data_IF_313587871364
#
_entry.id   IF_313587871364
#
_cell.length_a   1.000
_cell.length_b   1.000
_cell.length_c   1.000
_cell.angle_alpha   90.00
_cell.angle_beta   90.00
_cell.angle_gamma   90.00
#
_symmetry.space_group_name_H-M   'P 1'
#
loop_
_entity.id
_entity.type
_entity.pdbx_description
1 polymer ?
#
# COMPACT_ATOMS: atom_id res chain seq x y z
N UNK A 1 9.20 -19.34 12.30
CA UNK A 1 9.67 -19.20 10.48
C UNK A 1 9.36 -17.93 10.57
N UNK A 2 10.00 -16.87 9.85
CA UNK A 2 10.06 -15.26 9.51
C UNK A 2 10.25 -15.50 8.04
N UNK A 3 9.05 -14.96 6.98
CA UNK A 3 9.30 -15.32 5.60
C UNK A 3 9.57 -14.21 5.11
N UNK A 4 11.38 -14.87 4.21
CA UNK A 4 11.68 -13.60 3.36
C UNK A 4 11.99 -13.12 2.47
N UNK A 5 12.20 -12.22 1.53
CA UNK A 5 12.00 -11.87 0.37
C UNK A 5 11.95 -12.63 -0.54
N UNK A 6 13.37 -13.18 -0.57
CA UNK A 6 13.47 -14.32 -1.70
C UNK A 6 12.07 -15.43 -1.47
N UNK A 7 11.77 -15.86 -0.43
CA UNK A 7 10.43 -17.17 -0.41
C UNK A 7 9.56 -16.42 -1.03
N UNK A 8 9.23 -15.55 -0.97
CA UNK A 8 8.37 -14.46 -1.43
C UNK A 8 7.88 -14.40 -3.13
N UNK A 9 9.65 -14.22 -3.52
CA UNK A 9 9.40 -13.80 -5.01
C UNK A 9 9.12 -15.19 -5.60
N UNK A 10 10.29 -16.52 -4.85
CA UNK A 10 9.95 -17.56 -5.38
C UNK A 10 8.51 -18.28 -5.11
N UNK A 11 7.87 -18.04 -4.37
CA UNK A 11 6.42 -17.93 -4.49
C UNK A 11 5.19 -17.17 -5.55
N UNK A 12 6.08 -15.91 -5.82
CA UNK A 12 5.10 -15.07 -6.95
C UNK A 12 5.46 -15.82 -8.05
N UNK A 13 6.73 -16.45 -8.59
CA UNK A 13 7.10 -17.32 -9.91
C UNK A 13 6.39 -18.49 -10.11
N UNK A 14 6.59 -19.14 -8.89
CA UNK A 14 6.52 -20.89 -9.31
C UNK A 14 4.89 -20.69 -8.32
N UNK A 15 4.66 -19.97 -7.82
CA UNK A 15 2.97 -20.67 -7.26
C UNK A 15 3.06 -21.94 -6.68
N UNK A 16 4.16 -21.77 -5.80
CA UNK A 16 4.08 -22.90 -4.57
C UNK A 16 4.36 -22.49 -3.65
N UNK A 17 4.05 -22.96 -2.85
CA UNK A 17 4.86 -23.24 -0.89
C UNK A 17 5.61 -24.18 -0.56
N UNK A 18 6.84 -23.98 -1.02
CA UNK A 18 7.91 -25.47 -0.84
C UNK A 18 7.91 -25.99 -2.48
N UNK A 19 7.92 -27.31 -2.33
CA UNK A 19 7.05 -28.06 -3.11
C UNK A 19 5.75 -28.48 -4.18
N UNK A 20 5.15 -27.80 -2.87
CA UNK A 20 3.36 -28.14 -2.92
C UNK A 20 2.85 -26.94 -3.71
N UNK A 21 2.14 -27.26 -5.30
CA UNK A 21 1.33 -26.22 -5.76
C UNK A 21 -0.07 -25.14 -4.92
N UNK A 22 0.07 -24.03 -4.92
CA UNK A 22 -0.76 -23.24 -3.91
C UNK A 22 -2.19 -23.33 -5.14
N UNK A 23 -3.12 -23.39 -4.92
CA UNK A 23 -4.30 -22.48 -5.13
C UNK A 23 -4.95 -21.38 -5.16
N UNK A 24 -5.20 -21.12 -6.38
CA UNK A 24 -5.97 -19.63 -6.98
C UNK A 24 -7.06 -19.37 -6.35
N UNK A 25 -7.52 -18.69 -4.98
CA UNK A 25 -8.75 -18.41 -4.16
C UNK A 25 -9.04 -16.48 -4.09
N UNK A 26 -9.94 -16.07 -5.20
CA UNK A 26 -10.12 -14.81 -5.51
C UNK A 26 -8.87 -13.92 -5.74
N UNK A 27 -7.77 -12.61 -5.19
CA UNK A 27 -6.95 -12.54 -5.70
C UNK A 27 -5.78 -12.70 -4.63
N UNK A 28 -5.71 -14.23 -4.37
CA UNK A 28 -5.10 -14.65 -2.87
C UNK A 28 -4.90 -16.32 -3.63
N UNK A 29 -3.26 -16.53 -3.76
CA UNK A 29 -2.77 -18.06 -3.31
C UNK A 29 -2.82 -18.84 -2.44
N UNK A 30 -3.51 -19.67 -1.87
CA UNK A 30 -3.14 -20.38 -0.58
C UNK A 30 -2.77 -21.55 -0.62
N UNK A 31 -1.81 -22.24 0.15
CA UNK A 31 -1.44 -23.71 -0.07
C UNK A 31 -1.98 -23.65 2.05
N UNK A 32 -2.79 -24.77 2.17
CA UNK A 32 -3.50 -24.87 2.94
C UNK A 32 -3.66 -26.68 3.70
N UNK A 33 -3.04 -27.12 4.30
CA UNK A 33 -3.38 -28.80 4.85
C UNK A 33 -3.17 -28.52 6.23
N UNK A 34 -3.42 -29.18 6.48
CA UNK A 34 -3.97 -29.41 8.13
C UNK A 34 -3.03 -30.93 8.11
N UNK A 35 -2.28 -30.60 9.50
CA UNK A 35 -1.46 -31.71 9.07
C UNK A 35 -1.69 -33.47 9.83
N UNK A 36 -1.22 -33.91 9.30
CA UNK A 36 -1.61 -35.41 9.30
C UNK A 36 -1.32 -36.08 10.85
N UNK A 37 -2.04 -36.70 11.84
CA UNK A 37 -2.22 -37.39 12.83
C UNK A 37 -1.79 -38.87 12.32
N UNK A 38 0.00 -38.68 12.05
CA UNK A 38 0.52 -40.00 11.96
C UNK A 38 0.91 -40.79 13.07
N UNK A 39 1.17 -41.91 13.82
CA UNK A 39 0.95 -42.52 15.23
C UNK A 39 0.58 -43.75 14.97
N UNK A 40 1.99 -44.15 15.39
CA UNK A 40 1.92 -46.09 15.52
C UNK A 40 2.40 -45.94 17.32
N UNK A 41 1.99 -46.91 17.69
CA UNK A 41 1.62 -47.33 19.12
C UNK A 41 2.91 -46.91 19.86
N UNK A 42 4.12 -47.06 19.49
CA UNK A 42 5.43 -47.17 19.99
C UNK A 42 6.23 -45.79 19.64
N UNK A 43 6.15 -45.15 18.59
CA UNK A 43 6.53 -44.12 17.62
C UNK A 43 6.11 -42.51 17.59
N UNK A 44 6.63 -42.19 18.66
CA UNK A 44 6.57 -40.25 17.92
C UNK A 44 6.64 -39.87 16.86
N UNK A 45 6.16 -39.51 15.81
CA UNK A 45 6.44 -39.12 14.69
C UNK A 45 5.94 -37.60 14.79
N UNK A 46 6.59 -36.57 14.30
CA UNK A 46 5.88 -34.51 14.26
C UNK A 46 6.01 -34.56 13.10
N UNK A 47 5.30 -34.39 12.54
CA UNK A 47 4.54 -33.91 11.53
C UNK A 47 3.97 -32.80 11.61
N UNK A 48 5.09 -31.67 10.20
CA UNK A 48 4.85 -30.68 10.59
C UNK A 48 4.31 -29.75 8.85
N UNK A 49 3.03 -29.30 9.17
CA UNK A 49 3.00 -28.54 7.97
C UNK A 49 3.10 -27.14 8.11
N UNK A 50 3.15 -26.50 6.83
CA UNK A 50 3.74 -25.45 6.69
C UNK A 50 2.70 -24.83 6.03
N UNK A 51 1.53 -23.37 6.15
CA UNK A 51 0.39 -22.87 5.04
C UNK A 51 1.10 -21.65 4.55
N UNK A 52 0.85 -21.59 3.54
CA UNK A 52 1.81 -20.14 2.77
C UNK A 52 0.33 -19.55 2.15
N UNK A 53 0.45 -18.01 2.23
CA UNK A 53 -0.57 -17.63 1.96
C UNK A 53 0.26 -16.81 1.09
N UNK A 54 -0.40 -16.35 -0.47
CA UNK A 54 0.12 -15.03 -0.89
C UNK A 54 -1.04 -14.25 -1.82
N UNK A 55 -0.85 -12.93 -1.57
CA UNK A 55 -1.72 -11.57 -1.76
C UNK A 55 -1.11 -10.54 -2.52
N UNK A 56 -1.68 -10.54 -3.82
CA UNK A 56 -1.20 -9.29 -4.82
C UNK A 56 -2.23 -7.89 -3.52
N UNK A 57 -1.28 -6.90 -3.15
CA UNK A 57 -2.31 -5.34 -2.56
C UNK A 57 -1.61 -4.10 -3.43
N UNK A 58 -2.40 -3.33 -3.94
CA UNK A 58 -1.79 -2.26 -3.73
C UNK A 58 -1.56 -1.21 -3.09
N UNK A 59 -0.03 -0.76 -3.53
CA UNK A 59 0.13 0.42 -2.63
C UNK A 59 0.52 1.54 -3.22
N UNK A 60 -0.18 2.95 -2.76
CA UNK A 60 0.10 4.14 -2.92
C UNK A 60 1.00 5.19 -2.11
N UNK A 61 1.49 5.47 -2.93
CA UNK A 61 2.45 7.25 -2.16
C UNK A 61 1.44 7.98 -3.01
N UNK A 62 1.50 9.55 -1.85
CA UNK A 62 0.75 10.82 -2.37
C UNK A 62 1.83 11.91 -2.80
N UNK A 63 3.24 11.74 -2.69
CA UNK A 63 4.32 12.88 -2.80
C UNK A 63 5.06 11.82 -3.52
N UNK A 64 6.38 12.69 -3.89
CA UNK A 64 7.50 12.22 -4.73
C UNK A 64 8.34 11.72 -3.32
N UNK A 65 8.31 11.79 -2.15
CA UNK A 65 8.79 10.77 -1.08
C UNK A 65 9.24 9.86 -0.93
N UNK A 66 10.40 9.50 0.06
CA UNK A 66 11.08 8.40 -0.47
C UNK A 66 9.72 7.28 0.58
N UNK A 67 8.68 7.10 1.15
CA UNK A 67 8.18 6.81 2.21
C UNK A 67 6.43 6.90 1.75
N UNK A 68 6.34 4.82 1.64
CA UNK A 68 5.18 4.30 1.24
C UNK A 68 4.24 4.07 2.17
N UNK A 69 2.98 4.27 2.38
CA UNK A 69 2.10 3.83 3.45
C UNK A 69 1.66 2.21 3.01
N UNK A 70 1.70 1.53 3.80
CA UNK A 70 1.91 -0.24 3.64
C UNK A 70 0.49 -0.78 5.02
N UNK A 71 -0.13 -1.53 4.83
CA UNK A 71 -0.87 -1.97 5.95
C UNK A 71 -0.27 -2.40 7.24
N UNK A 72 1.10 -2.04 7.29
CA UNK A 72 1.93 -2.53 8.74
C UNK A 72 2.28 -1.01 8.87
N UNK A 73 2.54 0.63 8.22
CA UNK A 73 3.22 1.34 8.79
C UNK A 73 3.57 2.34 7.23
N UNK A 74 4.43 2.80 7.63
CA UNK A 74 5.50 3.93 6.60
C UNK A 74 6.64 2.34 6.54
N UNK A 75 6.56 2.44 4.85
CA UNK A 75 8.46 1.60 4.52
C UNK A 75 9.31 3.22 3.88
N UNK A 76 10.39 2.75 3.71
CA UNK A 76 10.80 3.65 2.62
C UNK A 76 11.30 2.88 1.17
N UNK A 77 10.66 3.46 0.05
CA UNK A 77 10.41 2.84 -0.92
C UNK A 77 12.06 1.76 -1.63
N UNK A 78 13.07 2.84 -1.36
CA UNK A 78 14.34 1.93 -1.98
C UNK A 78 14.62 0.45 -1.11
N UNK A 79 13.75 0.29 0.09
CA UNK A 79 14.58 -0.94 1.02
C UNK A 79 13.14 -2.11 0.20
N UNK A 80 12.50 -1.93 -0.77
CA UNK A 80 11.81 -2.78 -1.90
C UNK A 80 11.16 -3.63 -0.95
N UNK A 81 11.57 -4.28 -0.09
CA UNK A 81 10.68 -4.91 1.19
C UNK A 81 10.47 -4.66 2.56
N UNK A 82 9.52 -5.56 3.37
CA UNK A 82 8.99 -5.34 4.84
C UNK A 82 8.92 -6.31 5.56
N UNK A 83 9.44 -6.87 6.18
CA UNK A 83 9.07 -7.93 6.68
C UNK A 83 9.03 -7.88 8.41
N UNK A 84 7.85 -8.25 8.60
CA UNK A 84 7.42 -8.32 10.54
C UNK A 84 6.57 -9.32 10.76
N UNK A 85 7.64 -9.70 11.48
CA UNK A 85 6.71 -11.15 12.18
C UNK A 85 6.67 -12.13 10.59
N UNK A 86 5.56 -13.00 10.87
CA UNK A 86 4.93 -14.48 9.92
C UNK A 86 4.48 -13.40 8.27
N UNK A 87 4.79 -11.97 8.29
CA UNK A 87 4.35 -11.81 7.08
C UNK A 87 5.48 -11.12 6.13
N UNK A 88 5.72 -10.78 4.93
CA UNK A 88 6.75 -9.94 4.19
C UNK A 88 6.00 -9.37 3.12
N UNK A 89 5.87 -8.00 3.13
CA UNK A 89 5.75 -7.44 1.89
C UNK A 89 6.64 -7.07 1.15
N UNK A 90 6.64 -6.68 -0.32
CA UNK A 90 7.60 -7.15 -1.56
C UNK A 90 7.05 -6.29 -1.85
N UNK A 91 7.55 -5.16 -3.16
CA UNK A 91 7.53 -4.12 -3.77
C UNK A 91 8.59 -4.12 -4.76
N UNK A 92 8.32 -4.01 -5.76
CA UNK A 92 9.50 -3.71 -7.63
C UNK A 92 9.21 -2.51 -7.69
N UNK A 93 10.33 -1.14 -7.56
CA UNK A 93 9.38 0.04 -8.57
C UNK A 93 9.22 0.31 -9.15
N UNK A 94 10.07 -0.46 -10.19
CA UNK A 94 9.51 -0.47 -12.11
C UNK A 94 8.07 -1.28 -12.46
N UNK A 95 7.32 -1.35 -11.43
CA UNK A 95 5.90 -1.75 -11.92
C UNK A 95 5.36 -0.54 -10.91
N UNK A 96 5.88 0.63 -10.82
CA UNK A 96 4.85 1.79 -10.39
C UNK A 96 4.83 2.68 -11.57
N UNK A 97 3.27 2.76 -11.41
CA UNK A 97 3.01 3.09 -12.29
C UNK A 97 2.28 4.85 -11.98
N UNK A 98 3.10 5.79 -12.67
CA UNK A 98 2.63 7.42 -12.16
C UNK A 98 0.71 7.28 -12.65
N UNK A 99 0.32 7.35 -11.59
CA UNK A 99 -1.20 7.05 -11.18
C UNK A 99 -1.02 9.30 -11.64
N UNK A 100 -1.93 9.54 -12.66
CA UNK A 100 -2.04 11.10 -12.71
C UNK A 100 -2.83 11.38 -11.53
N UNK A 101 -2.34 13.15 -10.90
CA UNK A 101 -2.59 13.10 -9.36
C UNK A 101 -4.13 13.01 -9.75
N UNK A 102 -4.88 12.26 -8.87
CA UNK A 102 -6.35 12.49 -9.14
C UNK A 102 -7.06 13.46 -7.99
N UNK A 103 -6.98 14.81 -8.18
CA UNK A 103 -7.64 15.66 -7.35
C UNK A 103 -8.82 14.96 -6.96
N UNK A 104 -8.93 14.89 -5.69
CA UNK A 104 -10.01 14.54 -4.83
C UNK A 104 -10.01 15.30 -4.00
N UNK A 105 -11.73 15.87 -4.72
CA UNK A 105 -12.15 16.67 -3.41
C UNK A 105 -12.74 15.72 -1.98
N UNK A 106 -12.13 16.84 -1.58
CA UNK A 106 -11.72 16.74 0.39
C UNK A 106 -13.48 17.11 0.44
N UNK A 107 -13.56 18.39 0.36
CA UNK A 107 -15.04 18.50 1.22
C UNK A 107 -15.76 19.45 -0.15
N UNK A 108 -16.81 19.41 0.25
CA UNK A 108 -17.56 20.61 -0.77
C UNK A 108 -19.03 21.63 0.71
N UNK A 109 -18.81 22.48 0.06
CA UNK A 109 -19.50 23.48 0.95
C UNK A 109 -19.29 24.91 0.57
N UNK A 110 -19.84 25.56 1.17
CA UNK A 110 -20.03 27.39 0.82
C UNK A 110 -19.40 27.83 1.82
N UNK A 111 -18.37 28.25 2.23
CA UNK A 111 -17.57 29.12 3.36
C UNK A 111 -17.03 30.48 3.13
N UNK A 112 -16.96 31.57 4.37
CA UNK A 112 -16.16 32.52 3.89
C UNK A 112 -15.25 32.57 3.53
N UNK A 113 -13.95 33.68 2.67
CA UNK A 113 -12.89 33.74 2.46
C UNK A 113 -12.21 34.97 3.16
N UNK A 114 -11.52 34.85 3.80
CA UNK A 114 -10.96 35.56 4.20
C UNK A 114 -9.38 35.87 4.29
N UNK A 115 -8.47 37.16 4.19
CA UNK A 115 -6.68 37.13 4.51
C UNK A 115 -6.59 36.96 6.01
N UNK A 116 -5.94 36.34 6.52
CA UNK A 116 -5.06 35.63 6.85
C UNK A 116 -4.06 36.61 8.07
N UNK A 117 -3.75 36.83 9.33
CA UNK A 117 -3.15 37.80 9.55
C UNK A 117 -1.24 37.50 9.32
N UNK A 118 -0.99 36.49 8.80
CA UNK A 118 -0.06 36.26 8.07
C UNK A 118 -0.25 36.67 6.55
N UNK A 119 1.03 37.77 5.48
CA UNK A 119 0.54 38.17 4.27
C UNK A 119 0.82 36.97 3.66
N UNK A 120 0.07 36.88 2.67
CA UNK A 120 -0.06 35.57 1.27
C UNK A 120 -0.67 34.13 1.74
N UNK A 121 -1.55 34.13 2.97
CA UNK A 121 -2.34 33.42 3.50
C UNK A 121 -3.59 33.73 2.99
N UNK A 122 -4.37 32.66 3.25
CA UNK A 122 -5.58 32.80 3.16
C UNK A 122 -6.66 31.81 4.17
N UNK A 123 -8.06 31.97 5.05
CA UNK A 123 -8.62 30.73 5.69
C UNK A 123 -9.79 30.82 4.69
N UNK A 124 -10.36 29.27 4.57
CA UNK A 124 -11.65 29.75 3.81
C UNK A 124 -12.33 28.89 5.35
N UNK A 125 -13.49 29.57 6.06
CA UNK A 125 -14.00 29.09 7.08
C UNK A 125 -15.76 28.69 6.52
N UNK A 126 -16.01 27.14 7.20
CA UNK A 126 -17.25 26.98 7.02
C UNK A 126 -18.14 26.56 8.28
N UNK A 127 -18.58 27.95 8.52
CA UNK A 127 -18.90 28.01 9.82
C UNK A 127 -20.14 27.05 9.96
N UNK A 128 -21.09 25.89 9.30
CA UNK A 128 -22.11 24.69 9.05
C UNK A 128 -21.07 23.77 9.85
N UNK A 129 -19.80 23.55 9.12
CA UNK A 129 -19.01 22.63 9.61
C UNK A 129 -17.63 22.91 10.49
N UNK A 130 -18.13 23.71 11.33
CA UNK A 130 -16.90 24.49 12.03
C UNK A 130 -15.53 23.78 11.45
N UNK A 131 -15.43 23.84 9.93
CA UNK A 131 -13.69 23.51 9.73
C UNK A 131 -13.03 25.15 8.62
N UNK A 132 -12.02 25.09 9.49
CA UNK A 132 -11.17 26.14 8.80
C UNK A 132 -9.85 25.54 7.81
N UNK A 133 -9.82 25.95 6.68
CA UNK A 133 -8.89 25.70 5.88
C UNK A 133 -7.88 26.84 5.80
N UNK A 134 -6.69 26.28 5.68
CA UNK A 134 -5.59 27.47 5.74
C UNK A 134 -5.41 27.25 4.02
N UNK A 135 -5.44 28.35 2.99
CA UNK A 135 -4.53 28.11 1.78
C UNK A 135 -3.75 29.19 1.85
N UNK A 136 -2.97 28.72 0.96
CA UNK A 136 -1.51 29.77 0.58
C UNK A 136 -1.57 29.47 -1.21
N UNK A 137 -1.74 31.02 -1.62
CA UNK A 137 -1.74 30.94 -3.12
C UNK A 137 -0.08 30.63 -3.72
N UNK A 138 -0.05 29.45 -4.23
CA UNK A 138 1.06 29.31 -4.81
C UNK A 138 0.64 29.78 -6.65
N UNK A 139 1.78 30.38 -6.71
CA UNK A 139 1.77 30.77 -8.51
C UNK A 139 1.57 28.92 -9.23
N UNK A 140 0.76 28.76 -9.73
CA UNK A 140 0.72 27.98 -10.86
C UNK A 140 0.60 28.42 -12.13
N UNK A 141 1.50 28.81 -12.63
CA UNK A 141 1.76 29.10 -13.97
C UNK A 141 1.27 27.45 -15.18
N UNK A 142 -0.19 27.82 -15.21
CA UNK A 142 -0.90 27.15 -16.15
C UNK A 142 -0.36 28.36 -17.75
N UNK A 143 0.54 27.34 -18.34
CA UNK A 143 0.80 28.00 -19.87
C UNK A 143 0.27 27.44 -20.37
N UNK A 144 -1.35 28.16 -20.44
CA UNK A 144 -2.69 28.37 -20.94
C UNK A 144 -1.90 28.71 -22.57
N UNK A 145 -1.25 28.03 -23.87
CA UNK A 145 -1.19 28.33 -25.09
C UNK A 145 -2.23 29.05 -25.61
N UNK A 146 -2.94 30.11 -25.13
CA UNK A 146 -4.13 30.32 -26.48
C UNK A 146 -3.41 30.66 -27.42
N UNK A 147 -4.17 29.21 -28.56
CA UNK A 147 -3.65 29.59 -29.63
C UNK A 147 -4.64 30.71 -30.38
N UNK A 148 -4.02 31.64 -30.94
CA UNK A 148 -5.22 32.69 -31.63
C UNK A 148 -5.60 32.35 -32.90
N UNK A 149 -6.72 31.65 -33.36
CA UNK A 149 -7.56 32.18 -34.89
C UNK A 149 -7.68 32.96 -35.92
#
# INVERSE_FOLDING_TARGET
>A
METTEVECDIMKHSRRCNESPMMKSENKWIFNQEAEDVGYWLRTTTVVTVNCMLEEVVLSRIDEGDMINTPRGKANVSHGSLSHNHLTLFWIDTHGKLTDIAIRQLEKGVGFWYESSTNGTWILQDDSKQLDFHARLTQRFQTVKCEKK
#
